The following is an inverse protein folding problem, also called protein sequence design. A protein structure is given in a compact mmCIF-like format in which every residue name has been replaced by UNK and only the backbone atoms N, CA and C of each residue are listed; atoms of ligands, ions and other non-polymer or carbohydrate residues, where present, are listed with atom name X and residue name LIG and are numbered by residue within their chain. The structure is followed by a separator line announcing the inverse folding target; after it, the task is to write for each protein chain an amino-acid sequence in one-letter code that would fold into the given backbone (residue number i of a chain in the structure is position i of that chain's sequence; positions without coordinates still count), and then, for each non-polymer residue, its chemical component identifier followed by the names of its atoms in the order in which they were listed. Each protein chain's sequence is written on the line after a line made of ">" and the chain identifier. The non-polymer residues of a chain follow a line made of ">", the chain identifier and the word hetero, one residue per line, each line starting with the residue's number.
data_IF_560424587814
#
_entry.id   IF_560424587814
#
_cell.length_a   1.000
_cell.length_b   1.000
_cell.length_c   1.000
_cell.angle_alpha   90.00
_cell.angle_beta   90.00
_cell.angle_gamma   90.00
#
_symmetry.space_group_name_H-M   'P 1'
#
loop_
_entity.id
_entity.type
_entity.pdbx_description
1 polymer ?
#
# COMPACT_ATOMS: atom_id res chain seq x y z
N UNK A 1 -26.06 9.16 -5.34
CA UNK A 1 -25.42 9.77 -4.17
C UNK A 1 -24.33 10.12 -4.30
N UNK A 2 -23.73 11.24 -3.84
CA UNK A 2 -22.21 11.35 -4.53
C UNK A 2 -21.11 11.52 -2.48
N UNK A 3 -21.35 10.72 -2.63
CA UNK A 3 -20.37 10.39 -1.31
C UNK A 3 -19.16 10.31 -1.24
N UNK A 4 -18.30 11.13 -0.89
CA UNK A 4 -16.71 11.30 -0.85
C UNK A 4 -15.97 11.50 0.62
N UNK A 5 -14.65 10.73 0.07
CA UNK A 5 -13.57 10.94 1.23
C UNK A 5 -12.57 12.01 0.65
N UNK A 6 -11.49 12.29 1.89
CA UNK A 6 -10.27 12.96 1.47
C UNK A 6 -9.92 11.23 1.85
N UNK A 7 -8.30 12.07 1.93
CA UNK A 7 -7.17 10.69 1.87
C UNK A 7 -6.84 10.78 3.85
N UNK A 8 -7.22 9.37 4.13
CA UNK A 8 -7.15 9.94 5.40
C UNK A 8 -5.51 9.06 5.88
N UNK A 9 -4.98 9.52 6.37
CA UNK A 9 -3.38 8.74 7.03
C UNK A 9 -3.39 8.38 7.97
N UNK A 10 -2.48 7.37 8.46
CA UNK A 10 -2.08 7.03 9.70
C UNK A 10 -1.46 8.64 10.35
N UNK A 11 -1.20 8.38 11.66
CA UNK A 11 -0.20 9.27 12.13
C UNK A 11 1.60 8.67 11.70
N UNK A 12 2.45 10.04 11.38
CA UNK A 12 4.04 10.01 10.59
C UNK A 12 4.18 9.54 11.75
N UNK A 13 5.37 8.38 11.14
CA UNK A 13 6.32 8.12 11.81
C UNK A 13 7.72 8.54 11.26
N UNK A 14 8.49 9.71 11.95
CA UNK A 14 9.84 9.94 11.56
C UNK A 14 10.63 9.31 12.58
N UNK A 15 12.13 8.85 11.91
CA UNK A 15 13.05 8.88 12.85
C UNK A 15 14.42 8.42 11.48
N UNK A 16 15.16 9.21 12.05
CA UNK A 16 16.89 9.34 11.98
C UNK A 16 16.87 10.38 10.41
N UNK A 17 15.63 11.31 10.41
CA UNK A 17 15.34 12.66 9.20
C UNK A 17 14.84 11.51 8.18
N UNK A 18 13.97 10.03 8.13
CA UNK A 18 13.24 9.55 7.34
C UNK A 18 11.96 9.63 7.68
N UNK A 19 10.80 9.37 7.12
CA UNK A 19 9.68 8.98 7.37
C UNK A 19 8.88 7.79 6.68
N UNK A 20 7.87 7.08 8.07
CA UNK A 20 7.27 6.10 7.23
C UNK A 20 5.56 6.60 6.94
N UNK A 21 5.16 6.38 6.15
CA UNK A 21 3.62 6.91 5.93
C UNK A 21 2.81 5.33 5.50
N UNK A 22 0.85 5.73 6.21
CA UNK A 22 0.59 4.35 5.38
C UNK A 22 -0.96 5.16 5.47
N UNK A 23 -1.52 5.23 3.98
CA UNK A 23 -2.94 5.61 4.10
C UNK A 23 -3.81 4.44 4.13
N UNK A 24 -4.81 4.92 5.22
CA UNK A 24 -6.06 4.14 5.71
C UNK A 24 -6.81 4.40 4.68
N UNK A 25 -7.60 5.85 4.57
CA UNK A 25 -8.68 5.69 3.23
C UNK A 25 -7.73 6.23 2.14
N UNK A 26 -8.15 6.11 0.93
CA UNK A 26 -7.97 6.91 -0.09
C UNK A 26 -9.04 7.55 -0.42
N UNK A 27 -8.45 8.88 -0.96
CA UNK A 27 -9.23 9.76 -1.22
C UNK A 27 -10.41 8.97 -2.44
N UNK A 28 -11.79 9.29 -2.51
CA UNK A 28 -12.50 8.90 -3.38
C UNK A 28 -14.19 9.68 -3.35
N UNK A 29 -14.57 9.55 -4.75
CA UNK A 29 -15.88 10.41 -4.75
C UNK A 29 -16.92 8.99 -5.06
N UNK A 30 -16.35 8.09 -4.65
CA UNK A 30 -18.03 6.86 -4.89
C UNK A 30 -18.41 5.53 -3.60
N UNK A 31 -18.61 6.35 -2.26
CA UNK A 31 -19.15 5.73 -1.68
C UNK A 31 -20.19 5.24 -1.74
N UNK A 32 -20.49 4.32 -1.08
CA UNK A 32 -21.56 4.18 -0.28
C UNK A 32 -22.19 3.21 1.12
N UNK A 33 -22.76 4.14 1.90
CA UNK A 33 -23.49 3.44 2.83
C UNK A 33 -24.69 2.38 2.87
N UNK A 34 -23.96 1.43 3.91
CA UNK A 34 -25.08 0.14 4.40
C UNK A 34 -25.41 0.21 5.50
N UNK A 35 -26.55 -0.15 6.44
CA UNK A 35 -26.89 -0.27 7.38
C UNK A 35 -27.34 -2.15 7.36
N UNK A 36 -26.90 -2.70 8.11
CA UNK A 36 -26.94 -4.27 8.59
C UNK A 36 -27.11 -4.09 9.71
N UNK A 37 -27.32 -5.63 10.85
CA UNK A 37 -27.74 -6.14 11.98
C UNK A 37 -26.67 -5.56 12.53
N UNK A 38 -25.37 -5.48 12.35
CA UNK A 38 -24.14 -5.18 12.67
C UNK A 38 -23.91 -3.84 12.95
N UNK A 39 -24.48 -2.74 12.14
CA UNK A 39 -24.42 -1.71 12.40
C UNK A 39 -24.28 -0.79 10.78
N UNK A 40 -23.59 0.09 10.99
CA UNK A 40 -23.64 1.02 9.52
C UNK A 40 -22.27 1.18 9.37
N UNK A 41 -22.13 0.78 7.98
CA UNK A 41 -20.87 0.78 7.43
C UNK A 41 -20.68 1.99 5.79
N UNK A 42 -19.69 2.34 5.59
CA UNK A 42 -19.47 3.13 4.50
C UNK A 42 -18.04 2.07 3.64
N UNK A 43 -18.29 1.88 2.09
CA UNK A 43 -17.63 1.22 2.29
C UNK A 43 -17.62 1.79 0.42
N UNK A 44 -16.53 1.21 -0.44
CA UNK A 44 -16.22 1.38 -1.90
C UNK A 44 -15.40 0.27 -2.36
N UNK A 45 -13.97 1.04 -3.30
CA UNK A 45 -13.43 -0.05 -4.12
C UNK A 45 -12.20 -0.03 -3.22
N UNK A 46 -11.74 0.48 -2.20
CA UNK A 46 -10.90 1.06 -1.21
C UNK A 46 -10.99 0.34 0.21
N UNK A 47 -11.90 -0.17 0.27
CA UNK A 47 -12.60 -1.13 1.61
C UNK A 47 -13.68 -0.81 1.85
N UNK A 48 -13.88 -0.77 3.62
CA UNK A 48 -15.65 -1.19 4.07
C UNK A 48 -15.09 -0.63 5.64
N UNK A 49 -15.44 0.28 6.03
CA UNK A 49 -15.24 1.04 7.26
C UNK A 49 -16.46 0.84 8.04
N UNK A 50 -16.26 1.12 9.38
CA UNK A 50 -17.58 1.21 10.01
C UNK A 50 -18.18 2.49 10.11
N UNK A 51 -19.28 2.95 10.23
CA UNK A 51 -19.60 4.04 10.47
C UNK A 51 -20.87 4.58 11.55
N UNK A 52 -20.97 5.67 11.87
CA UNK A 52 -21.74 6.30 12.64
C UNK A 52 -22.23 7.62 12.39
N UNK A 53 -23.66 8.04 13.38
CA UNK A 53 -24.27 8.79 12.51
C UNK A 53 -23.90 10.34 14.04
N UNK A 54 -23.86 11.43 13.27
CA UNK A 54 -23.73 12.49 14.43
C UNK A 54 -21.92 12.73 15.03
N UNK A 55 -22.09 12.82 16.04
CA UNK A 55 -20.68 13.38 16.78
C UNK A 55 -20.10 11.67 16.93
N UNK A 56 -18.92 11.60 16.65
CA UNK A 56 -17.76 10.74 16.90
C UNK A 56 -17.38 10.35 18.16
N UNK A 57 -17.05 9.06 18.61
CA UNK A 57 -16.32 8.89 19.96
C UNK A 57 -14.65 8.93 18.78
N UNK A 58 -14.05 9.99 19.76
CA UNK A 58 -12.79 10.26 19.35
C UNK A 58 -11.68 8.85 19.87
N UNK A 59 -12.66 7.87 21.11
CA UNK A 59 -11.76 7.22 21.82
C UNK A 59 -11.85 5.71 21.17
N UNK A 60 -12.27 5.82 19.75
CA UNK A 60 -12.74 4.16 19.55
C UNK A 60 -11.28 4.29 18.49
N UNK A 61 -11.09 2.54 19.47
CA UNK A 61 -9.85 1.93 18.99
C UNK A 61 -9.82 1.39 17.55
N UNK A 62 -10.78 1.83 16.90
CA UNK A 62 -10.71 1.79 15.14
C UNK A 62 -11.05 2.73 14.35
N UNK A 63 -10.69 3.24 13.42
CA UNK A 63 -10.94 3.97 12.67
C UNK A 63 -12.43 4.27 12.14
N UNK A 64 -13.37 5.05 12.54
CA UNK A 64 -15.00 5.21 11.92
C UNK A 64 -15.36 6.23 11.19
N UNK A 65 -16.23 5.86 10.46
CA UNK A 65 -16.47 6.84 9.44
C UNK A 65 -17.92 7.89 10.29
N UNK A 66 -17.93 9.04 10.16
CA UNK A 66 -18.87 9.77 10.52
C UNK A 66 -19.51 10.44 9.75
N UNK A 67 -20.96 9.63 9.86
CA UNK A 67 -21.86 10.24 9.12
C UNK A 67 -22.80 11.49 9.24
N UNK A 68 -23.31 12.58 8.48
CA UNK A 68 -23.82 13.60 8.60
C UNK A 68 -25.23 12.88 9.68
N UNK A 69 -25.69 13.87 10.76
CA UNK A 69 -27.27 13.41 10.99
C UNK A 69 -28.53 13.87 10.15
N UNK A 70 -27.94 15.35 9.05
CA UNK A 70 -29.06 14.96 8.33
C UNK A 70 -28.82 14.13 6.66
N UNK A 71 -29.76 13.16 6.42
CA UNK A 71 -29.76 12.83 4.93
C UNK A 71 -29.53 13.40 3.87
N UNK A 72 -27.97 13.56 3.53
CA UNK A 72 -28.26 14.28 2.26
C UNK A 72 -28.16 13.70 1.51
N UNK A 73 -27.71 13.55 -0.42
CA UNK A 73 -27.62 12.72 -1.28
C UNK A 73 -26.05 12.98 -1.42
N UNK A 74 -25.27 14.00 -1.04
CA UNK A 74 -24.16 14.29 -1.31
C UNK A 74 -23.56 14.89 0.30
N UNK A 75 -22.50 14.10 0.38
CA UNK A 75 -21.70 14.79 1.84
C UNK A 75 -20.47 14.22 1.39
N UNK A 76 -19.25 15.16 2.51
CA UNK A 76 -18.19 14.45 2.35
C UNK A 76 -17.88 13.77 4.09
N UNK A 77 -17.61 12.29 3.73
CA UNK A 77 -17.33 11.75 4.67
C UNK A 77 -16.16 12.30 6.11
N UNK A 78 -16.33 12.55 7.14
CA UNK A 78 -15.57 12.54 8.46
C UNK A 78 -14.81 11.54 8.62
N UNK A 79 -13.94 11.54 9.73
CA UNK A 79 -13.55 10.11 10.18
C UNK A 79 -12.79 10.63 11.61
N UNK A 80 -13.18 9.99 12.67
CA UNK A 80 -12.58 9.37 14.36
C UNK A 80 -12.14 8.24 14.16
N UNK A 81 -11.73 7.85 15.83
CA UNK A 81 -11.12 7.34 15.97
C UNK A 81 -9.22 7.14 15.93
N UNK A 82 -8.84 6.26 16.33
CA UNK A 82 -7.28 5.91 15.98
C UNK A 82 -6.75 6.21 14.41
N UNK A 83 -5.80 6.99 14.45
CA UNK A 83 -4.93 7.10 13.18
C UNK A 83 -3.57 6.30 13.73
N UNK A 84 -3.51 5.40 14.19
CA UNK A 84 -2.30 4.55 14.63
C UNK A 84 -1.98 3.33 13.18
N UNK A 85 -0.42 3.67 13.05
CA UNK A 85 -0.23 2.60 11.87
C UNK A 85 -0.61 1.20 12.31
N UNK A 86 -1.28 0.40 11.29
CA UNK A 86 -1.01 -0.89 11.28
C UNK A 86 0.07 -1.37 11.32
N UNK A 87 0.59 -2.17 12.10
CA UNK A 87 1.27 -3.54 12.51
C UNK A 87 1.84 -4.22 11.24
N UNK A 88 2.88 -3.64 10.08
CA UNK A 88 3.23 -4.20 8.94
C UNK A 88 3.28 -5.84 8.66
N UNK A 89 3.15 -6.56 9.74
CA UNK A 89 3.02 -8.01 9.55
C UNK A 89 1.63 -8.18 9.65
N UNK A 90 0.57 -7.51 10.62
CA UNK A 90 -1.16 -7.58 10.46
C UNK A 90 -1.31 -7.15 9.15
N UNK A 91 -0.67 -6.20 8.03
CA UNK A 91 -1.05 -6.10 6.99
C UNK A 91 -0.73 -6.50 5.57
N UNK A 92 0.52 -7.95 6.37
CA UNK A 92 0.90 -8.51 5.02
C UNK A 92 -0.24 -9.91 5.30
N UNK A 93 -0.83 -10.27 6.50
CA UNK A 93 -1.57 -11.08 6.11
C UNK A 93 -3.06 -10.66 5.74
N UNK A 94 -3.29 -9.32 5.37
CA UNK A 94 -4.37 -8.58 4.91
C UNK A 94 -4.44 -8.94 3.26
N UNK A 95 -3.44 -8.94 2.95
CA UNK A 95 -3.08 -9.36 1.32
C UNK A 95 -3.39 -10.88 1.37
N UNK A 96 -3.46 -11.97 1.78
CA UNK A 96 -3.79 -13.11 1.23
C UNK A 96 -5.10 -13.60 0.82
N UNK A 97 -5.48 -13.85 -0.08
CA UNK A 97 -6.13 -14.05 -1.09
C UNK A 97 -6.51 -12.60 -1.49
N UNK A 98 -5.95 -11.25 -1.23
CA UNK A 98 -6.80 -10.31 -1.93
C UNK A 98 -5.98 -10.12 -3.31
N UNK A 99 -5.30 -10.81 -4.01
CA UNK A 99 -5.23 -10.34 -5.54
C UNK A 99 -5.12 -12.42 -5.92
N UNK A 100 -5.58 -12.35 -7.23
CA UNK A 100 -6.14 -13.40 -8.06
C UNK A 100 -5.35 -13.50 -9.11
N UNK A 101 -5.05 -14.75 -10.16
CA UNK A 101 -4.65 -14.70 -11.77
C UNK A 101 -5.95 -14.95 -12.33
N UNK A 102 -6.68 -13.92 -11.93
CA UNK A 102 -7.85 -13.28 -13.14
C UNK A 102 -7.08 -13.68 -14.67
N UNK A 103 -7.76 -14.33 -16.01
CA UNK A 103 -7.65 -13.70 -17.22
C UNK A 103 -7.42 -12.73 -17.56
N UNK A 104 -6.97 -12.29 -18.76
CA UNK A 104 -6.15 -10.87 -18.55
C UNK A 104 -7.21 -10.38 -19.36
N UNK A 105 -8.20 -10.63 -20.07
CA UNK A 105 -9.69 -10.30 -20.73
C UNK A 105 -10.58 -10.45 -19.88
N UNK A 106 -11.02 -10.73 -18.38
CA UNK A 106 -11.63 -10.65 -17.42
C UNK A 106 -11.75 -9.09 -17.01
N UNK A 107 -13.23 -8.32 -16.15
CA UNK A 107 -12.87 -7.24 -15.35
C UNK A 107 -11.93 -7.77 -14.05
N UNK A 108 -11.31 -6.54 -13.52
CA UNK A 108 -10.45 -6.71 -12.33
C UNK A 108 -9.37 -7.66 -12.41
N UNK A 109 -8.65 -8.13 -13.73
CA UNK A 109 -6.96 -8.53 -14.20
C UNK A 109 -6.29 -7.49 -14.53
N UNK A 110 -4.89 -8.05 -14.31
CA UNK A 110 -3.87 -7.54 -14.88
C UNK A 110 -3.92 -7.60 -16.16
N UNK A 111 -3.01 -6.66 -16.77
CA UNK A 111 -3.19 -6.67 -18.32
C UNK A 111 -1.87 -7.85 -19.20
N UNK A 112 -2.19 -8.23 -20.28
CA UNK A 112 -1.19 -9.56 -20.50
C UNK A 112 0.30 -9.53 -20.21
N UNK A 113 1.05 -8.12 -20.03
CA UNK A 113 2.36 -7.89 -20.03
C UNK A 113 2.51 -8.22 -18.56
N UNK A 114 1.91 -7.98 -17.87
CA UNK A 114 2.29 -8.00 -16.06
C UNK A 114 1.75 -9.27 -15.23
N UNK A 115 0.37 -9.88 -15.86
CA UNK A 115 0.24 -11.61 -15.54
C UNK A 115 1.74 -12.11 -15.95
N UNK A 116 1.65 -12.26 -17.06
CA UNK A 116 2.50 -12.43 -17.70
C UNK A 116 4.18 -12.62 -16.98
N UNK A 117 4.69 -11.65 -16.07
CA UNK A 117 5.71 -11.42 -15.66
C UNK A 117 5.63 -12.10 -14.18
N UNK A 118 4.10 -11.62 -13.83
CA UNK A 118 4.24 -11.90 -11.94
C UNK A 118 3.90 -13.66 -12.08
N UNK A 119 3.57 -14.21 -12.64
CA UNK A 119 3.90 -15.65 -13.48
C UNK A 119 5.79 -16.53 -13.39
N UNK A 120 6.15 -15.38 -14.02
CA UNK A 120 7.34 -15.37 -14.21
C UNK A 120 8.62 -15.52 -13.33
N UNK A 121 7.87 -14.27 -12.24
CA UNK A 121 8.55 -14.15 -11.03
C UNK A 121 8.23 -14.81 -10.20
N UNK A 122 7.12 -15.10 -9.58
CA UNK A 122 6.25 -16.47 -8.52
C UNK A 122 6.92 -17.86 -9.16
N UNK A 123 6.81 -18.32 -10.54
CA UNK A 123 7.44 -19.28 -10.94
C UNK A 123 9.23 -19.51 -10.57
N UNK A 124 9.73 -18.53 -10.55
CA UNK A 124 11.35 -18.63 -10.37
C UNK A 124 11.53 -18.59 -9.31
N UNK A 125 10.75 -17.88 -8.44
CA UNK A 125 10.82 -17.80 -6.95
C UNK A 125 10.67 -18.99 -6.05
N UNK A 126 9.69 -20.04 -6.45
CA UNK A 126 9.01 -21.33 -6.23
C UNK A 126 9.87 -22.24 -6.88
N UNK A 127 11.01 -22.02 -7.99
CA UNK A 127 11.90 -22.93 -8.11
C UNK A 127 12.84 -23.39 -7.16
N UNK A 128 13.25 -22.39 -6.02
CA UNK A 128 13.91 -21.99 -4.67
C UNK A 128 15.51 -21.75 -5.21
N UNK A 129 15.51 -21.07 -7.05
CA UNK A 129 17.01 -20.32 -6.91
C UNK A 129 17.32 -19.33 -6.39
N UNK A 130 18.17 -19.12 -5.95
CA UNK A 130 18.81 -18.00 -5.17
C UNK A 130 19.81 -17.01 -5.38
N UNK A 131 19.93 -16.70 -7.12
CA UNK A 131 20.57 -15.53 -8.33
C UNK A 131 19.54 -15.08 -8.41
N UNK A 132 19.86 -13.66 -8.40
CA UNK A 132 19.51 -12.26 -9.25
C UNK A 132 18.77 -12.39 -10.00
N UNK A 133 17.35 -12.12 -10.23
CA UNK A 133 16.83 -12.51 -11.18
C UNK A 133 16.25 -10.66 -12.27
N UNK A 134 16.33 -11.02 -13.47
CA UNK A 134 16.20 -9.66 -14.08
C UNK A 134 14.55 -9.98 -14.93
N UNK A 135 13.42 -9.36 -15.06
CA UNK A 135 12.74 -8.78 -15.03
C UNK A 135 12.79 -7.98 -16.55
N UNK A 136 12.73 -7.81 -17.67
CA UNK A 136 12.40 -7.15 -18.74
C UNK A 136 11.26 -7.07 -19.47
N UNK A 137 11.02 -5.62 -19.03
CA UNK A 137 9.15 -4.94 -19.13
C UNK A 137 9.39 -3.75 -20.46
N UNK A 138 9.05 -3.75 -21.43
CA UNK A 138 8.60 -2.26 -22.13
C UNK A 138 7.85 -1.20 -21.21
N UNK A 139 8.38 -0.19 -21.89
CA UNK A 139 7.75 1.33 -21.39
C UNK A 139 6.59 1.55 -21.79
N UNK A 140 5.61 1.64 -20.18
CA UNK A 140 3.97 1.27 -21.00
C UNK A 140 3.25 0.50 -20.31
N UNK A 141 4.41 -0.84 -20.25
CA UNK A 141 3.06 -1.82 -19.85
C UNK A 141 3.01 -1.84 -18.29
N UNK A 142 3.42 -0.96 -17.34
CA UNK A 142 2.80 -1.02 -16.03
C UNK A 142 3.90 -1.81 -15.06
N UNK A 143 4.95 -1.83 -15.20
CA UNK A 143 6.31 -2.00 -14.55
C UNK A 143 5.87 -1.86 -12.93
N UNK A 144 5.55 -0.88 -12.58
CA UNK A 144 5.49 -0.42 -10.80
C UNK A 144 4.06 -0.93 -10.34
N UNK A 145 3.23 -1.31 -11.08
CA UNK A 145 2.06 -2.11 -11.06
C UNK A 145 2.06 -3.64 -11.23
N UNK A 146 3.14 -4.23 -11.79
CA UNK A 146 3.55 -5.50 -11.82
C UNK A 146 4.09 -5.77 -10.21
N UNK A 147 5.28 -4.78 -10.02
CA UNK A 147 5.89 -4.80 -8.30
C UNK A 147 4.79 -4.95 -7.57
N UNK A 148 4.08 -4.20 -7.50
CA UNK A 148 2.72 -3.85 -6.41
C UNK A 148 1.83 -5.36 -6.47
N UNK A 149 1.66 -5.35 -7.28
CA UNK A 149 0.44 -6.73 -7.51
C UNK A 149 1.98 -8.26 -6.87
N UNK A 150 3.12 -7.87 -7.37
CA UNK A 150 3.53 -8.94 -7.10
C UNK A 150 4.21 -8.75 -4.85
N UNK A 151 4.16 -7.85 -4.76
CA UNK A 151 4.19 -8.00 -2.91
C UNK A 151 2.67 -7.97 -2.84
N UNK A 152 1.86 -7.94 -3.08
CA UNK A 152 0.42 -8.28 -2.76
C UNK A 152 0.29 -9.65 -2.82
N UNK A 153 1.07 -10.38 -4.00
CA UNK A 153 0.87 -11.77 -4.29
C UNK A 153 1.48 -13.00 -3.08
N UNK A 154 3.06 -12.05 -3.48
CA UNK A 154 3.54 -13.08 -2.52
C UNK A 154 4.41 -12.66 -1.17
N UNK A 155 3.67 -11.72 -0.85
CA UNK A 155 3.30 -11.50 0.78
C UNK A 155 5.10 -10.87 1.27
N UNK A 156 6.42 -10.23 0.69
CA UNK A 156 7.52 -10.21 1.16
C UNK A 156 7.51 -9.75 2.86
N UNK A 157 8.09 -10.40 3.57
CA UNK A 157 7.86 -9.90 5.21
C UNK A 157 8.30 -8.26 5.07
N UNK A 158 9.69 -7.63 4.22
CA UNK A 158 10.34 -6.84 4.22
C UNK A 158 10.67 -6.67 2.25
N UNK A 159 10.43 -5.35 1.78
CA UNK A 159 10.75 -5.17 0.49
C UNK A 159 11.39 -3.58 0.34
N UNK A 160 12.65 -3.98 -0.25
CA UNK A 160 13.42 -2.33 -0.43
C UNK A 160 13.70 -2.38 -2.12
N UNK A 161 13.02 -1.29 -2.31
CA UNK A 161 13.21 -0.64 -3.88
C UNK A 161 14.18 0.57 -4.01
N UNK A 162 15.03 0.46 -4.39
CA UNK A 162 16.02 1.33 -5.05
C UNK A 162 15.47 1.88 -6.39
N UNK A 163 15.77 2.97 -6.49
CA UNK A 163 15.50 3.73 -7.82
C UNK A 163 16.30 4.99 -7.76
N UNK A 164 16.89 5.59 -9.26
CA UNK A 164 17.90 6.63 -9.16
C UNK A 164 17.67 7.79 -9.02
N UNK A 165 16.24 8.09 -8.35
CA UNK A 165 16.17 9.77 -7.88
C UNK A 165 15.20 9.86 -7.24
N UNK A 166 15.51 10.74 -6.32
CA UNK A 166 13.96 11.56 -5.22
C UNK A 166 13.19 11.70 -6.03
N UNK A 167 12.62 12.23 -7.65
CA UNK A 167 11.41 12.25 -7.96
C UNK A 167 11.15 11.07 -7.88
N UNK A 168 11.59 10.17 -8.28
CA UNK A 168 10.80 8.45 -9.18
C UNK A 168 10.96 7.59 -7.30
N UNK A 169 11.59 8.38 -6.36
CA UNK A 169 11.24 7.63 -4.86
C UNK A 169 10.28 7.87 -4.18
N UNK A 170 9.41 9.74 -4.69
CA UNK A 170 8.76 10.09 -3.96
C UNK A 170 7.23 9.04 -4.70
N UNK A 171 7.16 9.51 -6.44
CA UNK A 171 6.66 8.25 -7.36
C UNK A 171 5.75 7.04 -6.51
N UNK A 172 7.21 5.98 -6.93
CA UNK A 172 6.87 4.93 -6.65
C UNK A 172 6.26 4.67 -4.87
N UNK A 173 7.12 5.36 -3.92
CA UNK A 173 6.46 5.47 -2.87
C UNK A 173 4.82 5.85 -2.26
N UNK A 174 4.43 6.42 -3.17
CA UNK A 174 3.02 6.98 -3.64
C UNK A 174 2.31 6.02 -4.29
N UNK A 175 2.88 5.35 -4.82
CA UNK A 175 2.22 4.24 -5.55
C UNK A 175 2.09 3.34 -4.90
N UNK A 176 3.11 2.64 -3.85
CA UNK A 176 2.69 1.57 -2.89
C UNK A 176 1.64 2.15 -2.02
N UNK A 177 1.92 3.48 -1.10
CA UNK A 177 1.18 4.10 -0.20
C UNK A 177 -0.66 3.94 -0.37
N UNK A 178 -0.52 4.24 -2.26
CA UNK A 178 -2.04 3.77 -2.17
C UNK A 178 -2.38 2.38 -2.97
N UNK A 179 -1.78 1.46 -3.44
CA UNK A 179 -1.90 0.29 -4.06
C UNK A 179 -2.37 0.91 -5.68
N UNK A 180 -2.00 2.41 -5.78
CA UNK A 180 -3.01 2.59 -7.07
C UNK A 180 -3.82 1.77 -8.02
N UNK A 181 -3.86 2.13 -8.85
CA UNK A 181 -4.97 1.70 -9.92
C UNK A 181 -5.31 0.01 -9.64
N UNK A 182 -4.20 -1.03 -9.03
CA UNK A 182 -4.60 -2.16 -8.49
C UNK A 182 -5.97 -2.43 -7.71
N UNK A 183 -5.92 -1.51 -6.71
CA UNK A 183 -7.32 -1.67 -5.95
C UNK A 183 -8.53 -0.66 -6.36
N UNK A 184 -8.23 0.00 -7.09
CA UNK A 184 -9.23 1.28 -7.92
C UNK A 184 -9.94 0.28 -8.81
N UNK A 185 -9.47 -0.35 -9.41
CA UNK A 185 -9.98 -1.25 -10.55
C UNK A 185 -10.82 -2.60 -10.01
N UNK A 186 -10.03 -3.07 -9.10
CA UNK A 186 -10.62 -4.47 -8.29
C UNK A 186 -9.58 -5.50 -8.30
N UNK A 187 -8.40 -5.68 -8.45
CA UNK A 187 -7.41 -6.30 -9.25
C UNK A 187 -6.90 -6.31 -7.81
N UNK A 188 -6.77 -5.94 -7.09
CA UNK A 188 -6.59 -6.12 -5.58
C UNK A 188 -7.90 -5.93 -5.04
N UNK A 189 -8.18 -6.78 -3.92
CA UNK A 189 -9.28 -6.72 -3.34
C UNK A 189 -9.53 -5.70 -2.20
N UNK A 190 -10.84 -5.02 -2.20
CA UNK A 190 -10.93 -3.92 -1.02
C UNK A 190 -10.47 -4.08 0.69
N UNK A 191 -10.30 -5.69 1.05
CA UNK A 191 -9.82 -5.88 2.19
C UNK A 191 -8.23 -5.46 2.85
N UNK A 192 -7.64 -5.70 1.45
CA UNK A 192 -6.18 -5.42 1.30
C UNK A 192 -5.83 -3.87 1.90
N UNK A 193 -5.12 -3.87 3.11
CA UNK A 193 -4.57 -2.83 3.89
C UNK A 193 -3.62 -2.19 3.44
N UNK A 194 -3.66 -1.10 3.02
CA UNK A 194 -2.30 -0.27 2.68
C UNK A 194 -1.03 -0.38 3.16
N UNK A 195 0.22 -0.84 2.48
CA UNK A 195 1.74 -1.17 3.08
C UNK A 195 2.10 0.27 4.12
N UNK A 196 2.83 0.09 5.13
CA UNK A 196 3.25 1.20 5.74
C UNK A 196 4.94 1.46 4.45
N UNK A 197 5.10 2.43 4.32
CA UNK A 197 5.88 2.83 2.79
C UNK A 197 6.44 3.89 3.90
N UNK A 198 8.48 3.64 4.03
CA UNK A 198 9.08 3.98 4.15
C UNK A 198 9.72 4.60 3.14
N UNK A 199 9.97 6.04 3.31
CA UNK A 199 10.98 6.72 2.50
C UNK A 199 12.03 7.19 3.06
N UNK A 200 13.10 6.70 2.39
CA UNK A 200 14.45 6.36 2.85
C UNK A 200 14.76 7.69 2.31
N UNK A 201 15.45 8.99 3.14
CA UNK A 201 16.10 10.43 2.45
C UNK A 201 17.47 10.29 2.47
N UNK A 202 17.90 10.22 3.75
CA UNK A 202 18.56 10.22 4.53
C UNK A 202 19.69 8.51 5.01
N UNK A 203 20.64 8.44 4.99
CA UNK A 203 21.30 7.35 5.61
C UNK A 203 21.17 7.20 7.43
N UNK A 204 20.48 6.33 8.02
CA UNK A 204 20.92 6.23 9.48
C UNK A 204 22.46 6.53 9.92
N UNK A 205 22.10 7.40 10.97
CA UNK A 205 23.54 6.90 11.97
C UNK A 205 23.56 6.29 13.33
N UNK A 206 22.37 6.02 13.92
CA UNK A 206 22.50 4.82 15.07
C UNK A 206 21.78 3.40 14.28
N UNK A 207 21.94 2.34 14.24
CA UNK A 207 21.72 1.38 14.32
C UNK A 207 20.32 0.93 14.67
N UNK A 208 19.97 1.65 15.80
CA UNK A 208 18.66 1.08 16.63
C UNK A 208 17.70 2.20 16.12
N UNK A 209 17.71 3.60 15.34
CA UNK A 209 17.02 3.72 14.30
C UNK A 209 17.11 3.42 13.17
N UNK A 210 17.59 2.75 12.27
CA UNK A 210 17.38 2.33 11.15
C UNK A 210 16.56 0.87 11.43
N UNK A 211 16.84 0.34 12.51
CA UNK A 211 16.07 -1.35 12.82
C UNK A 211 14.70 -0.76 13.11
N UNK A 212 14.19 -0.04 13.84
CA UNK A 212 12.92 1.11 13.83
C UNK A 212 12.69 0.96 12.63
N UNK A 213 13.31 2.03 11.80
CA UNK A 213 12.14 2.39 10.98
C UNK A 213 12.05 1.55 9.55
N UNK A 214 13.21 0.41 9.59
CA UNK A 214 12.63 -1.12 8.96
C UNK A 214 11.38 -1.62 9.59
N UNK A 215 11.82 -1.97 10.68
CA UNK A 215 10.29 -2.72 11.59
C UNK A 215 8.96 -2.07 10.98
N UNK A 216 8.88 -0.86 10.94
CA UNK A 216 7.99 0.02 11.12
C UNK A 216 7.46 -0.01 9.69
N UNK A 217 7.87 -0.11 8.53
CA UNK A 217 7.84 -0.42 6.90
C UNK A 217 7.44 -2.10 6.32
N UNK A 218 6.43 -2.19 5.78
CA UNK A 218 6.18 -3.18 4.71
C UNK A 218 7.29 -3.06 4.01
N UNK A 219 7.51 -1.60 2.94
CA UNK A 219 8.53 -1.24 1.87
C UNK A 219 9.40 -0.46 2.47
N UNK A 220 10.46 -0.39 1.63
CA UNK A 220 11.54 0.84 1.82
C UNK A 220 11.72 1.29 0.50
N UNK A 221 11.67 2.57 0.28
CA UNK A 221 11.75 3.21 -1.15
C UNK A 221 13.29 4.32 -0.72
N UNK A 222 13.98 3.68 -1.62
CA UNK A 222 15.58 4.42 -1.27
C UNK A 222 16.15 5.08 -2.42
N UNK A 223 16.99 6.04 -3.14
CA UNK A 223 17.99 6.13 -4.19
C UNK A 223 19.21 5.43 -3.53
N UNK A 224 20.32 4.88 -4.18
CA UNK A 224 21.26 4.37 -3.85
C UNK A 224 22.28 5.62 -2.82
N UNK A 225 21.95 6.62 -3.46
CA UNK A 225 22.91 7.66 -1.94
C UNK A 225 22.40 7.58 -0.65
N UNK A 226 21.11 7.63 -0.75
CA UNK A 226 20.39 7.69 0.41
C UNK A 226 20.92 5.63 1.72
N UNK A 227 21.65 5.22 0.64
CA UNK A 227 21.67 3.73 1.50
C UNK A 227 23.26 3.83 2.27
N UNK A 228 23.91 4.80 1.83
CA UNK A 228 25.34 5.13 2.58
C UNK A 228 25.46 5.18 4.19
N UNK A 229 24.46 4.48 4.87
CA UNK A 229 24.57 4.61 6.27
C UNK A 229 24.66 3.24 6.59
N UNK A 230 24.36 2.64 8.08
CA UNK A 230 23.54 1.28 8.77
C UNK A 230 22.02 1.14 8.06
N UNK A 231 22.85 0.01 7.67
CA UNK A 231 21.08 -0.24 7.27
C UNK A 231 21.07 -2.17 7.77
N UNK A 232 19.83 -2.37 8.42
CA UNK A 232 20.36 -3.90 8.95
C UNK A 232 20.10 -4.81 7.88
N UNK A 233 20.60 -6.09 8.29
CA UNK A 233 21.07 -7.31 6.84
C UNK A 233 19.18 -7.85 6.81
N UNK A 234 18.61 -7.18 7.30
CA UNK A 234 17.18 -7.96 7.13
C UNK A 234 16.39 -7.52 5.90
N UNK A 235 16.92 -7.12 5.19
CA UNK A 235 16.05 -6.65 3.89
C UNK A 235 16.35 -8.30 3.03
N UNK A 236 15.64 -8.96 2.82
CA UNK A 236 15.85 -9.99 1.46
C UNK A 236 14.95 -10.26 0.19
N UNK A 237 14.32 -8.67 0.08
CA UNK A 237 14.01 -8.69 -1.67
C UNK A 237 14.11 -7.14 -1.98
N UNK A 238 14.64 -7.06 -3.31
CA UNK A 238 15.22 -5.97 -3.75
C UNK A 238 14.55 -5.75 -4.75
N UNK A 239 14.67 -4.63 -5.44
CA UNK A 239 13.67 -4.01 -6.70
C UNK A 239 14.65 -2.98 -6.94
N UNK A 240 15.51 -3.41 -7.76
CA UNK A 240 16.13 -1.97 -8.96
C UNK A 240 15.26 -1.53 -10.28
N UNK A 241 14.32 -0.47 -9.89
CA UNK A 241 14.19 0.05 -11.25
C UNK A 241 14.84 1.10 -11.93
N UNK A 242 14.85 0.83 -13.19
CA UNK A 242 15.28 1.85 -14.36
C UNK A 242 15.02 2.04 -15.37
N UNK A 243 14.63 3.45 -15.55
CA UNK A 243 13.97 3.79 -16.20
C UNK A 243 14.75 3.56 -17.83
N UNK A 244 15.45 3.16 -18.38
CA UNK A 244 16.45 2.84 -19.34
C UNK A 244 16.98 1.54 -19.19
N UNK A 245 16.76 0.28 -20.21
CA UNK A 245 17.67 -0.47 -21.01
C UNK A 245 18.38 0.36 -22.76
#
# INVERSE_FOLDING_TARGET
>A
MAISTANVWAEQFDVGGNTVRQLLVPACGELAVSEDAVGISVHGSHGRWPAIRGAGDAAAEHLVAVLPTVNGSTFRVNWSGTRKQLDPDVVLETFRGAIGFTPHDEPGSLRRPQIAALHSIVGYQSSGLDEPAIVVMPTGTGKTETMLAWMVATRPAKLLVIVPSTALRDQIAAKFESLGILQREGIVLPMAQRPCVGRLEHGFTDPGEAAIFVQRSNVVVATPNALHGVIPERVRCYWIASPTL
#
